data_IF_044253208928
#
_entry.id   IF_044253208928
#
_cell.length_a   1.000
_cell.length_b   1.000
_cell.length_c   1.000
_cell.angle_alpha   90.00
_cell.angle_beta   90.00
_cell.angle_gamma   90.00
#
_symmetry.space_group_name_H-M   'P 1'
#
loop_
_entity.id
_entity.type
_entity.pdbx_description
1 polymer ?
#
# COMPACT_ATOMS: atom_id res chain seq x y z
N UNK A 1 2.98 11.31 2.03
CA UNK A 1 2.01 11.65 3.26
C UNK A 1 2.28 10.87 4.28
N UNK A 2 2.56 11.18 5.18
CA UNK A 2 2.51 10.28 6.84
C UNK A 2 1.61 10.32 7.81
N UNK A 3 1.35 9.67 8.92
CA UNK A 3 0.51 9.87 9.53
C UNK A 3 -0.87 9.54 9.52
N UNK A 4 -1.83 10.52 9.92
CA UNK A 4 -3.40 10.28 9.79
C UNK A 4 -3.72 11.16 9.21
N UNK A 5 -4.52 10.56 8.10
CA UNK A 5 -5.14 11.39 7.05
C UNK A 5 -6.35 11.03 7.12
N UNK A 6 -7.69 12.16 6.86
CA UNK A 6 -8.89 11.88 7.03
C UNK A 6 -9.17 13.74 6.90
N UNK A 7 -10.79 13.84 6.07
CA UNK A 7 -11.58 15.20 6.02
C UNK A 7 -10.96 16.06 4.70
N UNK A 8 -9.93 15.14 3.95
CA UNK A 8 -9.13 16.41 2.56
C UNK A 8 -10.62 16.33 2.21
N UNK A 9 -10.63 17.77 1.30
CA UNK A 9 -11.48 17.96 0.25
C UNK A 9 -11.25 17.28 -0.71
N UNK A 10 -12.65 16.65 -1.97
CA UNK A 10 -12.61 15.80 -2.65
C UNK A 10 -12.25 14.59 -2.36
N UNK A 11 -11.92 14.14 -1.13
CA UNK A 11 -11.71 12.27 -0.57
C UNK A 11 -12.27 12.32 0.92
N UNK A 12 -13.70 12.88 0.77
CA UNK A 12 -14.37 12.38 2.19
C UNK A 12 -14.84 11.30 2.99
N UNK A 13 -15.04 9.80 2.00
CA UNK A 13 -14.99 9.12 2.05
C UNK A 13 -13.72 7.73 2.85
N UNK A 14 -12.22 8.71 2.64
CA UNK A 14 -11.15 8.15 2.49
C UNK A 14 -9.94 8.64 3.95
N UNK A 15 -10.38 7.72 5.19
CA UNK A 15 -9.34 7.64 5.91
C UNK A 15 -8.04 6.99 5.77
N UNK A 16 -6.90 7.44 6.34
CA UNK A 16 -6.21 6.39 6.34
C UNK A 16 -4.84 6.58 8.06
N UNK A 17 -4.12 5.69 7.94
CA UNK A 17 -2.82 5.61 9.12
C UNK A 17 -1.71 5.01 8.22
N UNK A 18 -0.89 5.97 8.27
CA UNK A 18 0.73 5.57 7.94
C UNK A 18 1.95 5.64 8.75
N UNK A 19 2.25 4.37 9.17
CA UNK A 19 3.13 4.45 9.72
C UNK A 19 4.81 4.08 9.20
N UNK A 20 5.73 4.98 9.55
CA UNK A 20 7.40 4.89 8.92
C UNK A 20 7.11 3.78 9.83
N UNK A 21 8.29 2.81 8.50
CA UNK A 21 9.10 2.20 9.29
C UNK A 21 8.64 1.32 10.37
N UNK A 22 7.45 0.56 9.81
CA UNK A 22 6.70 0.15 10.95
C UNK A 22 6.91 -1.56 11.10
N UNK A 23 8.10 -2.01 10.43
CA UNK A 23 8.85 -3.30 10.61
C UNK A 23 9.86 -3.38 11.56
N UNK A 24 10.37 -1.79 11.93
CA UNK A 24 11.11 -1.71 12.99
C UNK A 24 10.81 -1.76 14.21
N UNK A 25 11.43 -2.25 15.30
CA UNK A 25 10.99 -2.08 16.69
C UNK A 25 10.70 -0.54 17.27
N UNK A 26 9.88 -0.86 17.83
CA UNK A 26 9.21 0.67 18.70
C UNK A 26 8.73 1.97 17.30
N UNK A 27 8.93 1.27 16.40
CA UNK A 27 8.23 2.80 15.17
C UNK A 27 6.92 2.87 15.27
N UNK A 28 5.74 1.83 15.68
CA UNK A 28 4.65 1.60 15.80
C UNK A 28 4.26 1.77 17.13
N UNK A 29 4.82 1.45 17.80
CA UNK A 29 4.53 2.29 19.44
C UNK A 29 5.31 3.94 19.68
N UNK A 30 5.94 4.26 19.03
CA UNK A 30 5.80 5.57 18.81
C UNK A 30 4.89 6.63 18.13
N UNK A 31 4.29 5.65 16.92
CA UNK A 31 3.33 6.23 16.30
C UNK A 31 1.81 6.04 17.12
N UNK A 32 1.85 5.20 18.02
CA UNK A 32 0.58 4.38 18.83
C UNK A 32 -0.07 5.37 19.82
N UNK A 33 1.19 5.75 20.46
CA UNK A 33 1.44 6.55 21.55
C UNK A 33 1.47 8.41 21.16
N UNK A 34 1.55 8.72 19.73
CA UNK A 34 1.35 10.22 19.63
C UNK A 34 0.14 10.08 19.33
N UNK A 35 -1.03 8.77 18.59
CA UNK A 35 -2.45 9.09 18.06
C UNK A 35 -3.37 9.06 19.29
N UNK A 36 -2.86 8.21 20.26
CA UNK A 36 -3.52 7.67 21.18
C UNK A 36 -3.29 7.56 22.37
N UNK A 37 -2.43 8.66 22.85
CA UNK A 37 -1.83 9.04 24.35
C UNK A 37 -2.79 8.52 25.69
N UNK A 38 -3.95 8.28 25.56
CA UNK A 38 -4.79 8.17 26.69
C UNK A 38 -5.19 6.71 26.63
N UNK A 39 -5.02 5.53 26.16
CA UNK A 39 -5.39 4.36 25.58
C UNK A 39 -4.40 3.15 25.85
N UNK A 40 -4.91 2.47 26.30
CA UNK A 40 -4.10 0.83 26.11
C UNK A 40 -4.07 0.52 24.47
N UNK A 41 -2.46 0.66 24.15
CA UNK A 41 -2.17 0.75 22.61
C UNK A 41 -1.55 -0.67 22.23
N UNK A 42 -1.20 -1.60 23.39
CA UNK A 42 -0.75 -2.67 23.35
C UNK A 42 -0.72 -3.77 22.06
N UNK A 43 -2.28 -4.33 21.80
CA UNK A 43 -3.01 -4.89 20.86
C UNK A 43 -2.64 -4.18 19.26
N UNK A 44 -2.65 -2.89 19.22
CA UNK A 44 -2.83 -2.31 18.28
C UNK A 44 -1.30 -2.71 17.64
N UNK A 45 -0.05 -2.02 18.76
CA UNK A 45 1.30 -2.19 18.38
C UNK A 45 2.05 -3.37 17.75
N UNK A 46 1.31 -4.75 18.60
CA UNK A 46 1.34 -6.06 18.30
C UNK A 46 0.89 -6.20 17.06
N UNK A 47 -0.36 -6.40 16.43
CA UNK A 47 -0.88 -6.81 15.13
C UNK A 47 -0.45 -5.40 14.05
N UNK A 48 -0.08 -4.12 14.26
CA UNK A 48 0.59 -3.52 12.73
C UNK A 48 2.05 -3.71 13.24
N UNK A 49 2.66 -4.03 13.92
CA UNK A 49 3.77 -4.24 13.63
C UNK A 49 3.75 -5.38 12.84
N UNK A 50 3.29 -6.56 13.69
CA UNK A 50 3.27 -8.12 13.00
C UNK A 50 3.28 -8.18 11.68
N UNK A 51 2.09 -7.51 11.17
CA UNK A 51 1.49 -7.40 9.97
C UNK A 51 2.40 -6.37 8.85
N UNK A 52 3.03 -5.19 9.14
CA UNK A 52 4.14 -4.13 8.80
C UNK A 52 5.36 -5.46 8.26
N UNK A 53 5.62 -6.02 9.37
CA UNK A 53 6.83 -7.09 9.49
C UNK A 53 7.19 -8.32 8.28
N UNK A 54 5.82 -8.65 8.46
CA UNK A 54 5.47 -9.82 7.07
C UNK A 54 5.10 -9.41 5.52
N UNK A 55 4.56 -8.16 5.43
CA UNK A 55 4.53 -7.17 4.33
C UNK A 55 6.06 -6.74 3.92
N UNK A 56 6.75 -6.68 4.57
CA UNK A 56 8.54 -6.05 4.54
C UNK A 56 8.89 -7.34 4.06
N UNK A 57 8.56 -8.54 4.57
CA UNK A 57 9.64 -10.05 4.39
C UNK A 57 9.37 -10.41 2.81
N UNK A 58 7.79 -10.03 2.59
CA UNK A 58 7.04 -10.18 1.07
C UNK A 58 7.67 -9.38 0.23
N UNK A 59 7.77 -7.96 0.48
CA UNK A 59 8.66 -6.86 -0.29
C UNK A 59 9.86 -7.37 -0.71
N UNK A 60 10.88 -8.19 0.32
CA UNK A 60 11.95 -8.20 0.00
C UNK A 60 12.11 -9.20 -0.78
N UNK A 61 11.31 -10.58 -0.96
CA UNK A 61 11.50 -11.43 -1.25
C UNK A 61 11.35 -11.29 -2.73
N UNK A 62 10.40 -10.71 -3.22
CA UNK A 62 10.18 -10.47 -4.47
C UNK A 62 11.10 -9.25 -5.00
N UNK A 63 11.72 -8.42 -4.46
CA UNK A 63 12.54 -7.55 -4.89
C UNK A 63 13.74 -8.04 -4.88
N UNK A 64 13.93 -9.17 -4.33
CA UNK A 64 15.31 -10.07 -4.68
C UNK A 64 15.20 -10.72 -5.68
N UNK A 65 13.97 -10.83 -6.02
CA UNK A 65 13.60 -12.35 -7.44
C UNK A 65 13.49 -11.18 -8.62
N UNK A 66 13.26 -9.68 -8.08
CA UNK A 66 13.11 -8.83 -9.12
C UNK A 66 14.30 -8.45 -9.83
N UNK A 67 15.75 -8.13 -9.27
CA UNK A 67 16.78 -7.95 -8.83
C UNK A 67 17.48 -9.26 -10.09
N UNK A 68 17.28 -10.13 -8.93
CA UNK A 68 18.17 -11.49 -10.10
C UNK A 68 17.69 -11.67 -11.16
N UNK A 69 16.26 -11.13 -11.77
CA UNK A 69 15.92 -11.62 -12.96
C UNK A 69 16.23 -10.64 -13.73
N UNK A 70 16.60 -9.35 -13.29
CA UNK A 70 17.30 -8.27 -14.49
C UNK A 70 18.89 -8.03 -14.08
N UNK A 71 19.23 -9.52 -13.64
CA UNK A 71 20.99 -9.77 -13.58
C UNK A 71 21.78 -8.95 -12.87
N UNK A 72 21.09 -8.24 -11.60
CA UNK A 72 21.81 -7.08 -10.79
C UNK A 72 22.21 -8.14 -9.33
N UNK A 73 23.65 -8.00 -9.08
CA UNK A 73 23.94 -8.86 -8.23
C UNK A 73 23.48 -7.75 -6.80
N UNK A 74 23.02 -9.08 -6.27
CA UNK A 74 22.33 -8.24 -4.69
C UNK A 74 23.51 -8.60 -3.58
N UNK A 75 23.95 -7.31 -3.10
CA UNK A 75 24.53 -7.44 -1.91
C UNK A 75 23.42 -7.36 -1.00
N UNK A 76 22.97 -8.27 -0.37
CA UNK A 76 21.70 -8.20 0.53
C UNK A 76 21.41 -7.15 1.59
N UNK A 77 23.06 -6.71 2.30
CA UNK A 77 22.82 -6.01 3.12
C UNK A 77 22.68 -4.63 2.83
N UNK A 78 23.46 -4.68 1.96
CA UNK A 78 22.97 -3.12 1.46
C UNK A 78 22.00 -2.98 0.96
N UNK A 79 21.10 -4.25 0.24
CA UNK A 79 20.11 -3.83 -0.31
C UNK A 79 18.89 -3.52 0.28
N UNK A 80 19.12 -3.84 2.04
CA UNK A 80 18.09 -4.09 2.92
C UNK A 80 17.91 -2.40 4.01
N UNK A 81 19.44 -2.45 4.08
CA UNK A 81 19.65 -1.04 5.06
C UNK A 81 19.22 0.25 4.32
N UNK A 82 19.20 0.02 2.73
CA UNK A 82 18.62 1.35 1.96
C UNK A 82 17.60 2.08 1.98
N UNK A 83 16.69 1.59 2.64
CA UNK A 83 15.53 1.76 2.28
C UNK A 83 14.66 1.96 3.71
N UNK A 84 13.23 3.25 3.38
CA UNK A 84 12.62 2.85 4.37
C UNK A 84 11.25 2.46 4.03
N UNK A 85 10.38 1.94 4.95
CA UNK A 85 9.34 1.39 4.59
C UNK A 85 7.97 2.37 5.09
N UNK A 86 6.73 2.35 4.19
CA UNK A 86 5.99 2.79 4.65
C UNK A 86 4.49 2.02 4.88
N UNK A 87 4.40 1.89 5.91
CA UNK A 87 2.87 0.59 6.36
C UNK A 87 1.71 1.58 6.14
N UNK A 88 0.93 1.49 5.39
CA UNK A 88 -0.36 2.26 5.59
C UNK A 88 -1.96 0.89 5.58
N UNK A 89 -2.50 1.76 6.39
CA UNK A 89 -3.70 1.00 6.84
C UNK A 89 -4.90 2.20 5.95
N UNK A 90 -5.84 1.68 5.42
CA UNK A 90 -6.97 2.89 4.63
C UNK A 90 -8.10 1.65 4.84
N UNK A 91 -8.98 2.75 5.07
CA UNK A 91 -10.28 2.73 4.88
C UNK A 91 -11.21 3.40 4.21
N UNK A 92 -12.18 3.26 3.44
CA UNK A 92 -12.90 4.12 2.28
C UNK A 92 -14.67 3.62 2.61
N UNK A 93 -14.84 5.05 3.13
CA UNK A 93 -16.59 4.79 3.41
C UNK A 93 -17.68 4.24 2.70
N UNK A 94 -18.02 3.42 3.09
CA UNK A 94 -19.15 2.68 2.76
C UNK A 94 -20.15 3.69 1.68
N UNK A 95 -20.67 3.31 -0.13
CA UNK A 95 -21.45 4.26 -0.71
C UNK A 95 -22.47 4.70 -0.07
N UNK A 96 -23.06 5.96 -0.22
CA UNK A 96 -24.41 6.64 -0.04
C UNK A 96 -25.14 6.36 -1.10
N UNK A 97 -26.16 6.66 -0.46
CA UNK A 97 -27.56 6.19 -1.68
C UNK A 97 -27.42 7.46 -3.21
N UNK A 98 -27.21 8.07 -2.68
CA UNK A 98 -26.51 8.87 -3.31
C UNK A 98 -25.15 9.03 -5.01
N UNK A 99 -24.20 8.21 -4.06
CA UNK A 99 -23.25 7.96 -4.87
C UNK A 99 -23.28 7.23 -6.02
N UNK A 100 -22.58 7.16 -6.93
CA UNK A 100 -22.66 6.19 -8.21
C UNK A 100 -21.66 5.22 -7.75
N UNK A 101 -22.06 3.88 -8.70
CA UNK A 101 -21.07 2.39 -8.32
C UNK A 101 -19.92 3.04 -9.02
N UNK A 102 -19.64 4.04 -9.55
CA UNK A 102 -18.10 4.26 -10.17
C UNK A 102 -17.57 5.08 -9.12
N UNK A 103 -17.64 6.01 -8.20
CA UNK A 103 -17.39 7.14 -7.99
C UNK A 103 -15.49 6.85 -7.30
N UNK A 104 -15.04 7.84 -7.25
CA UNK A 104 -13.35 7.57 -7.40
C UNK A 104 -13.41 7.68 -5.95
N UNK A 105 -13.21 6.63 -4.44
CA UNK A 105 -12.55 6.68 -3.68
C UNK A 105 -11.12 7.32 -3.67
N UNK A 106 -10.02 7.06 -4.01
CA UNK A 106 -8.93 7.29 -4.14
C UNK A 106 -8.19 7.48 -5.72
N UNK A 107 -7.99 8.90 -5.96
CA UNK A 107 -7.65 9.26 -7.38
C UNK A 107 -6.31 8.63 -7.93
N UNK A 108 -6.71 8.58 -9.31
CA UNK A 108 -5.77 7.61 -10.12
C UNK A 108 -4.44 8.40 -9.89
N UNK A 109 -3.72 7.07 -9.41
CA UNK A 109 -1.90 7.50 -9.39
C UNK A 109 -0.73 7.04 -9.44
N UNK A 110 0.17 6.85 -9.24
CA UNK A 110 1.21 5.85 -9.35
C UNK A 110 2.39 6.26 -8.49
N UNK A 111 2.59 4.59 -7.42
CA UNK A 111 3.43 4.94 -6.39
C UNK A 111 4.64 5.33 -6.71
N UNK A 112 5.15 6.17 -5.77
CA UNK A 112 6.69 6.77 -6.10
C UNK A 112 8.05 5.92 -5.33
N UNK A 113 7.81 4.56 -4.65
CA UNK A 113 8.55 3.81 -4.25
C UNK A 113 8.72 2.78 -4.97
N UNK A 114 9.62 1.95 -4.43
CA UNK A 114 10.22 0.55 -5.40
C UNK A 114 8.97 -0.25 -5.49
N UNK A 115 8.46 -1.07 -4.43
CA UNK A 115 7.35 -1.64 -4.59
C UNK A 115 6.16 -1.84 -3.86
N UNK A 116 5.19 -1.98 -4.38
CA UNK A 116 3.86 -1.91 -3.22
C UNK A 116 3.51 -3.12 -2.93
N UNK A 117 3.40 -3.71 -1.67
CA UNK A 117 2.63 -4.79 -1.41
C UNK A 117 0.90 -4.21 -0.85
N UNK A 118 -0.47 -4.79 -1.39
CA UNK A 118 -1.78 -4.47 -1.18
C UNK A 118 -2.09 -5.83 -0.37
N UNK A 119 -2.71 -5.71 0.85
CA UNK A 119 -3.73 -6.29 0.73
C UNK A 119 -5.22 -5.99 0.87
N UNK A 120 -5.81 -6.51 0.22
CA UNK A 120 -7.26 -6.43 0.09
C UNK A 120 -7.83 -6.39 0.67
N UNK A 121 -9.01 -5.65 1.03
CA UNK A 121 -10.45 -6.64 1.77
C UNK A 121 -11.24 -6.67 1.16
N UNK A 122 -11.62 -7.92 1.58
CA UNK A 122 -13.02 -8.29 0.58
C UNK A 122 -14.18 -7.90 -0.29
N UNK A 123 -13.92 -6.09 -0.16
CA UNK A 123 -14.40 -5.66 -1.07
C UNK A 123 -14.16 -5.28 -2.44
N UNK A 124 -14.29 -5.23 -3.68
CA UNK A 124 -14.33 -5.10 -4.82
C UNK A 124 -13.32 -3.10 -4.81
N UNK A 125 -12.66 -2.65 -5.62
CA UNK A 125 -12.48 -1.54 -5.81
C UNK A 125 -11.29 -0.99 -6.29
N UNK A 126 -9.96 -1.57 -6.20
CA UNK A 126 -8.66 -1.44 -6.80
C UNK A 126 -9.16 -1.80 -8.33
N UNK A 127 -8.64 -0.68 -8.81
CA UNK A 127 -8.62 -0.80 -10.55
C UNK A 127 -7.37 -0.31 -10.85
N UNK A 128 -6.80 -0.85 -11.66
CA UNK A 128 -5.02 -0.69 -12.66
C UNK A 128 -5.54 -0.45 -13.97
N UNK A 129 -4.71 0.13 -14.39
CA UNK A 129 -4.60 0.67 -16.15
C UNK A 129 -3.73 -0.80 -16.47
N UNK A 130 -4.42 -0.75 -17.84
CA UNK A 130 -3.64 -1.58 -18.44
C UNK A 130 -2.81 -1.08 -19.93
N UNK A 131 -2.18 -1.50 -20.49
CA UNK A 131 -0.81 -0.94 -20.95
C UNK A 131 -2.07 -0.36 -22.14
N UNK A 132 -2.89 -0.59 -22.58
CA UNK A 132 -3.67 -0.19 -23.98
C UNK A 132 -4.86 1.04 -23.11
N UNK A 133 -4.66 1.78 -21.99
CA UNK A 133 -5.89 2.60 -21.28
C UNK A 133 -6.95 2.30 -20.25
N UNK A 134 -7.21 0.91 -20.99
CA UNK A 134 -7.99 0.48 -20.06
C UNK A 134 -7.64 0.15 -18.40
N UNK A 135 -9.45 0.51 -17.64
CA UNK A 135 -8.88 0.35 -16.26
C UNK A 135 -9.79 -1.32 -15.99
N UNK A 136 -8.66 -2.26 -15.57
CA UNK A 136 -9.13 -3.34 -15.21
C UNK A 136 -9.24 -3.41 -13.47
N UNK A 137 -10.10 -4.35 -13.26
CA UNK A 137 -10.36 -4.89 -11.51
C UNK A 137 -9.75 -5.74 -11.44
N UNK A 138 -8.97 -5.01 -9.81
CA UNK A 138 -8.42 -6.61 -9.40
C UNK A 138 -9.24 -7.27 -8.47
N UNK A 139 -9.39 -8.39 -8.83
CA UNK A 139 -10.69 -8.75 -7.54
C UNK A 139 -10.12 -9.52 -6.62
N UNK A 140 -10.70 -8.89 -5.35
CA UNK A 140 -9.90 -9.47 -4.01
C UNK A 140 -9.56 -11.10 -3.89
N UNK A 141 -8.83 -11.18 -3.24
CA UNK A 141 -8.99 -12.92 -2.33
C UNK A 141 -7.99 -12.96 -1.21
N UNK A 142 -8.65 -13.34 -0.30
CA UNK A 142 -8.54 -14.21 0.89
C UNK A 142 -7.39 -14.69 0.82
N UNK A 143 -6.58 -15.49 0.07
CA UNK A 143 -5.61 -16.03 -0.35
C UNK A 143 -4.28 -15.30 -0.94
N UNK A 144 -4.78 -13.89 -1.35
CA UNK A 144 -3.33 -13.68 -2.44
C UNK A 144 -3.47 -12.04 -1.67
N UNK A 145 -2.16 -11.49 -2.69
CA UNK A 145 -1.41 -10.45 -2.00
C UNK A 145 -1.29 -9.59 -3.27
N UNK A 146 -1.31 -8.54 -3.82
CA UNK A 146 -1.44 -7.58 -4.93
C UNK A 146 0.47 -6.73 -4.96
N UNK A 147 1.16 -7.09 -5.58
CA UNK A 147 2.34 -6.55 -6.04
C UNK A 147 2.40 -5.78 -7.10
N UNK A 148 3.09 -4.13 -6.83
CA UNK A 148 3.13 -3.25 -8.03
C UNK A 148 4.23 -2.73 -7.95
N UNK A 149 5.08 -2.80 -9.30
CA UNK A 149 6.08 -1.51 -9.20
C UNK A 149 5.31 -0.11 -8.86
N UNK A 150 6.38 0.33 -8.26
CA UNK A 150 6.84 2.06 -8.40
C UNK A 150 7.49 2.61 -9.31
N UNK A 151 7.24 3.78 -9.10
CA UNK A 151 8.10 4.83 -10.03
C UNK A 151 10.14 4.71 -9.79
N UNK A 152 10.66 4.38 -8.31
CA UNK A 152 11.60 4.28 -8.55
C UNK A 152 12.36 2.81 -9.20
N UNK A 153 11.39 1.81 -9.11
CA UNK A 153 11.89 0.56 -9.58
C UNK A 153 11.79 0.79 -11.33
N UNK A 154 10.79 1.42 -11.86
CA UNK A 154 11.06 1.62 -13.30
C UNK A 154 11.97 2.78 -13.62
N UNK A 155 12.52 3.77 -13.02
CA UNK A 155 13.86 4.56 -13.27
C UNK A 155 14.87 3.05 -12.80
N UNK A 156 15.23 2.59 -11.81
CA UNK A 156 16.45 1.71 -12.10
C UNK A 156 16.48 0.58 -12.60
N UNK A 157 15.18 -0.01 -13.23
CA UNK A 157 15.13 -1.21 -14.57
C UNK A 157 15.31 -0.61 -16.07
N UNK A 158 15.55 0.88 -15.99
CA UNK A 158 15.68 1.55 -17.47
C UNK A 158 14.41 1.59 -17.89
N UNK A 159 13.21 1.91 -16.83
CA UNK A 159 11.91 1.85 -17.69
C UNK A 159 11.28 -0.09 -18.64
N UNK A 160 12.36 -0.81 -18.30
CA UNK A 160 11.80 -2.05 -18.69
C UNK A 160 10.42 -3.05 -18.00
N UNK A 161 10.69 -2.06 -16.48
CA UNK A 161 9.65 -2.15 -16.03
C UNK A 161 8.07 -1.63 -15.52
N UNK A 162 7.18 -1.50 -15.64
CA UNK A 162 5.94 -0.21 -15.62
C UNK A 162 5.46 -0.24 -14.69
N UNK A 163 5.82 0.80 -14.00
CA UNK A 163 4.79 1.87 -12.59
C UNK A 163 3.31 1.79 -13.64
N UNK A 164 2.57 1.06 -12.41
CA UNK A 164 0.98 0.79 -13.19
C UNK A 164 0.10 2.22 -11.85
N UNK A 165 -0.84 2.90 -13.10
CA UNK A 165 -1.70 3.64 -12.57
C UNK A 165 -2.83 2.78 -11.77
N UNK A 166 -2.96 3.19 -10.54
CA UNK A 166 -4.23 2.67 -9.79
C UNK A 166 -4.89 3.66 -9.46
N UNK A 167 -6.28 3.01 -8.93
CA UNK A 167 -7.17 3.75 -8.30
C UNK A 167 -8.33 2.82 -7.56
N UNK A 168 -8.96 3.65 -6.62
CA UNK A 168 -9.97 3.28 -5.58
C UNK A 168 -11.30 3.41 -6.02
N UNK A 169 -11.60 3.24 -6.79
CA UNK A 169 -13.67 2.87 -6.78
C UNK A 169 -14.37 2.47 -5.72
N UNK A 170 -15.87 2.88 -5.58
CA UNK A 170 -16.72 1.99 -5.05
C UNK A 170 -17.24 0.68 -5.74
N UNK A 171 -17.37 -0.34 -4.70
CA UNK A 171 -18.13 -1.71 -5.23
C UNK A 171 -19.47 -1.56 -4.48
N UNK A 172 -19.95 -1.76 -5.49
CA UNK A 172 -21.48 -2.33 -4.71
C UNK A 172 -21.62 -3.57 -3.95
N UNK A 173 -21.71 -3.61 -2.90
CA UNK A 173 -22.22 -4.65 -1.70
C UNK A 173 -23.47 -5.66 -2.01
N UNK A 174 -23.31 -6.17 -3.25
CA UNK A 174 -24.28 -7.33 -3.36
C UNK A 174 -25.02 -7.53 -2.00
#
# INVERSE_FOLDING_TARGET
>A
LHGYLGGLPGLHAYESLAVVDGPEPGAVQAFADLMFPAADNAAFCEIVHGAAARMAELEWAVRRMVREGLGVAVDEAEAQSALWHLFRMSEYGAPTADERATEVRFRSHQDTNWLSVVCQHEVEGLEMQARDGRWVLVRPSPASLVVMAGNALRVRSQCSLHSIYHTSTVAQID
#
